data_IF_609064183305
#
_entry.id   IF_609064183305
#
_cell.length_a   1.000
_cell.length_b   1.000
_cell.length_c   1.000
_cell.angle_alpha   90.00
_cell.angle_beta   90.00
_cell.angle_gamma   90.00
#
_symmetry.space_group_name_H-M   'P 1'
#
loop_
_entity.id
_entity.type
_entity.pdbx_description
1 polymer ?
#
# COMPACT_ATOMS: atom_id res chain seq x y z
N UNK A 1 -6.02 1.50 -0.77
CA UNK A 1 -6.15 2.84 -0.66
C UNK A 1 -7.61 3.01 0.35
N UNK A 2 -6.95 3.68 1.36
CA UNK A 2 -8.36 4.12 2.23
C UNK A 2 -8.48 5.17 2.73
N UNK A 3 -9.02 6.66 2.55
CA UNK A 3 -9.13 7.62 2.48
C UNK A 3 -9.09 8.71 4.17
N UNK A 4 -9.84 9.65 4.46
CA UNK A 4 -9.83 9.76 5.79
C UNK A 4 -10.53 9.68 6.79
N UNK A 5 -11.73 9.65 5.64
CA UNK A 5 -13.32 8.72 5.83
C UNK A 5 -13.67 7.48 6.32
N UNK A 6 -12.20 6.32 6.38
CA UNK A 6 -12.14 5.11 6.39
C UNK A 6 -13.11 4.39 5.09
N UNK A 7 -12.72 4.77 4.05
CA UNK A 7 -13.81 4.50 2.69
C UNK A 7 -12.55 4.05 1.63
N UNK A 8 -13.07 2.42 1.58
CA UNK A 8 -12.04 2.15 0.07
C UNK A 8 -11.82 2.84 -1.35
N UNK A 9 -10.98 3.15 -1.76
CA UNK A 9 -10.58 3.72 -3.12
C UNK A 9 -11.34 2.74 -4.17
N UNK A 10 -12.36 2.86 -5.09
CA UNK A 10 -13.64 1.65 -5.88
C UNK A 10 -13.42 2.09 -6.90
N UNK A 11 -12.95 1.41 -7.79
CA UNK A 11 -13.15 1.57 -9.52
C UNK A 11 -14.46 0.97 -9.71
N UNK A 12 -15.33 1.44 -10.22
CA UNK A 12 -16.45 1.35 -10.47
C UNK A 12 -16.58 0.39 -11.98
N UNK A 13 -17.26 -0.72 -11.76
CA UNK A 13 -17.66 -1.61 -13.05
C UNK A 13 -18.20 -1.04 -14.29
N UNK A 14 -19.15 0.15 -14.52
CA UNK A 14 -19.87 0.78 -15.38
C UNK A 14 -19.12 2.46 -15.19
N UNK A 15 -19.33 2.91 -16.11
CA UNK A 15 -19.36 4.51 -16.36
C UNK A 15 -17.52 4.86 -16.12
N UNK A 16 -16.74 4.04 -15.45
CA UNK A 16 -15.43 4.22 -15.43
C UNK A 16 -15.04 5.35 -14.40
N UNK A 17 -15.64 5.80 -13.46
CA UNK A 17 -15.68 6.15 -12.38
C UNK A 17 -15.07 5.69 -11.40
N UNK A 18 -14.80 6.42 -10.68
CA UNK A 18 -14.05 6.01 -8.83
C UNK A 18 -14.12 7.00 -8.15
N UNK A 19 -14.63 6.03 -6.63
CA UNK A 19 -15.05 6.42 -5.78
C UNK A 19 -14.46 6.48 -4.17
N UNK A 20 -14.74 6.64 -3.14
CA UNK A 20 -14.42 6.64 -1.74
C UNK A 20 -15.47 6.39 -0.79
N UNK A 21 -16.28 4.60 -1.34
CA UNK A 21 -17.64 5.17 -0.60
C UNK A 21 -17.64 4.01 0.15
N UNK A 22 -16.94 2.93 -0.30
CA UNK A 22 -16.69 1.61 0.35
C UNK A 22 -16.10 0.93 1.44
N UNK A 23 -17.29 0.61 2.54
CA UNK A 23 -16.59 0.04 3.94
C UNK A 23 -15.17 -0.87 3.93
N UNK A 24 -15.60 -1.63 3.13
CA UNK A 24 -15.08 -3.07 3.17
C UNK A 24 -13.97 -3.19 1.44
N UNK A 25 -12.32 -4.06 2.17
CA UNK A 25 -11.64 -3.89 1.18
C UNK A 25 -12.64 -5.50 0.11
N UNK A 26 -12.73 -5.09 -1.16
CA UNK A 26 -13.25 -6.27 -2.02
C UNK A 26 -12.90 -6.54 -3.70
N UNK A 27 -13.02 -7.07 -4.20
CA UNK A 27 -12.57 -7.15 -5.84
C UNK A 27 -12.79 -5.73 -6.54
N UNK A 28 -13.53 -4.94 -6.57
CA UNK A 28 -13.60 -3.37 -6.80
C UNK A 28 -12.85 -2.33 -5.91
N UNK A 29 -12.01 -2.76 -5.27
CA UNK A 29 -11.06 -2.12 -4.03
C UNK A 29 -9.86 -2.30 -3.93
N UNK A 30 -9.39 -3.29 -4.93
CA UNK A 30 -7.88 -3.83 -5.14
C UNK A 30 -7.53 -3.38 -6.12
N UNK A 31 -5.98 -2.57 -6.09
CA UNK A 31 -5.49 -1.59 -6.81
C UNK A 31 -4.28 -2.63 -6.79
N UNK A 32 -3.47 -2.36 -7.96
CA UNK A 32 -1.87 -2.90 -8.14
C UNK A 32 -1.02 -1.96 -8.48
N UNK A 33 0.27 -1.62 -7.65
CA UNK A 33 0.79 -0.86 -8.10
C UNK A 33 1.56 -1.54 -8.69
N UNK A 34 1.89 -0.69 -10.28
CA UNK A 34 3.24 -1.50 -11.48
C UNK A 34 4.11 -0.35 -11.48
N UNK A 35 5.44 -0.38 -11.70
CA UNK A 35 6.09 0.29 -12.05
C UNK A 35 6.10 1.29 -13.32
N UNK A 36 5.95 2.31 -13.67
CA UNK A 36 6.11 3.03 -15.19
C UNK A 36 6.94 2.02 -15.99
N UNK A 37 7.28 2.19 -16.99
CA UNK A 37 8.11 1.44 -18.01
C UNK A 37 9.33 2.67 -18.10
N UNK A 38 9.07 3.72 -18.06
CA UNK A 38 9.82 5.19 -18.56
C UNK A 38 11.02 5.70 -17.37
N UNK A 39 11.28 6.05 -17.82
CA UNK A 39 13.03 6.52 -17.02
C UNK A 39 12.54 6.99 -15.88
N UNK A 40 11.28 7.50 -15.25
CA UNK A 40 10.57 7.78 -14.11
C UNK A 40 10.53 6.81 -12.67
N UNK A 41 10.10 8.17 -11.93
CA UNK A 41 9.98 7.28 -10.43
C UNK A 41 8.19 7.08 -10.25
N UNK A 42 7.78 7.60 -11.47
CA UNK A 42 5.82 7.42 -11.50
C UNK A 42 5.71 6.13 -11.44
N UNK A 43 4.54 5.57 -10.59
CA UNK A 43 4.05 4.45 -10.73
C UNK A 43 2.82 4.70 -11.23
N UNK A 44 1.89 3.59 -11.68
CA UNK A 44 1.08 3.25 -12.70
C UNK A 44 -0.09 2.60 -11.20
N UNK A 45 -1.30 3.05 -11.29
CA UNK A 45 -2.48 2.31 -9.98
C UNK A 45 -3.48 1.17 -10.95
N UNK A 46 -2.88 0.22 -11.49
CA UNK A 46 -3.88 -0.57 -12.29
C UNK A 46 -5.19 -1.86 -11.34
N UNK A 47 -6.47 -0.85 -11.86
CA UNK A 47 -7.46 -1.52 -11.17
C UNK A 47 -7.46 -3.36 -11.54
N UNK A 48 -7.35 -3.88 -10.11
CA UNK A 48 -7.39 -5.18 -9.82
C UNK A 48 -8.16 -6.46 -10.85
N UNK A 49 -9.73 -5.62 -11.01
CA UNK A 49 -10.57 -6.98 -11.59
C UNK A 49 -10.76 -5.79 -12.67
N UNK A 50 -10.75 -4.73 -13.57
CA UNK A 50 -10.79 -3.88 -14.96
C UNK A 50 -9.26 -3.99 -15.90
N UNK A 51 -8.31 -4.36 -14.92
CA UNK A 51 -7.08 -4.31 -15.22
C UNK A 51 -7.03 -3.07 -16.21
N UNK A 52 -7.41 -1.64 -15.91
CA UNK A 52 -7.73 -0.15 -16.33
C UNK A 52 -6.94 0.71 -15.11
N UNK A 53 -6.00 1.30 -16.54
CA UNK A 53 -5.26 2.62 -15.15
C UNK A 53 -6.26 3.70 -14.59
N UNK A 54 -5.65 4.16 -13.35
CA UNK A 54 -6.34 5.24 -12.68
C UNK A 54 -5.21 6.64 -13.55
N UNK A 55 -6.85 7.31 -13.82
CA UNK A 55 -5.80 8.74 -14.32
C UNK A 55 -6.69 10.41 -14.04
N UNK A 56 -5.48 11.13 -13.89
CA UNK A 56 -6.12 12.25 -13.60
C UNK A 56 -5.27 13.42 -14.21
N UNK A 57 -6.62 13.93 -15.49
CA UNK A 57 -6.51 14.98 -16.16
C UNK A 57 -6.50 16.48 -15.84
N UNK A 58 -5.76 17.13 -16.78
CA UNK A 58 -5.33 18.66 -16.34
C UNK A 58 -6.69 19.37 -15.58
N UNK A 59 -7.83 19.16 -15.91
CA UNK A 59 -8.99 19.66 -15.23
C UNK A 59 -9.28 19.24 -13.39
N UNK A 60 -8.58 17.89 -13.25
CA UNK A 60 -8.53 17.42 -11.94
C UNK A 60 -9.44 16.59 -11.95
N UNK A 61 -10.41 15.82 -13.29
CA UNK A 61 -11.23 15.03 -13.14
C UNK A 61 -10.37 13.63 -12.88
N UNK A 62 -10.69 12.50 -12.11
CA UNK A 62 -10.32 11.54 -12.31
C UNK A 62 -11.66 10.07 -12.84
N UNK A 63 -10.41 9.23 -13.27
CA UNK A 63 -11.37 8.45 -14.23
C UNK A 63 -10.42 6.63 -13.49
N UNK A 64 -10.97 6.00 -13.97
CA UNK A 64 -10.36 4.16 -14.28
C UNK A 64 -10.78 3.85 -16.05
N UNK A 65 -10.33 5.15 -16.72
CA UNK A 65 -11.15 4.55 -17.84
C UNK A 65 -10.06 3.80 -18.92
N UNK A 66 -9.01 4.08 -18.71
CA UNK A 66 -7.59 3.87 -19.35
C UNK A 66 -7.18 2.22 -19.85
N UNK A 67 -7.29 1.52 -20.61
CA UNK A 67 -6.72 -0.14 -20.88
C UNK A 67 -5.10 0.24 -21.29
N UNK A 68 -4.71 1.20 -21.72
CA UNK A 68 -2.94 0.98 -21.56
C UNK A 68 -2.94 2.43 -21.18
N UNK A 69 -1.52 2.58 -20.42
CA UNK A 69 -1.51 3.32 -19.13
C UNK A 69 -0.86 4.51 -20.39
N UNK A 70 -1.41 6.00 -19.73
CA UNK A 70 -1.14 7.36 -20.50
C UNK A 70 0.01 8.10 -20.01
N UNK A 71 0.11 9.45 -20.10
CA UNK A 71 0.44 10.37 -19.64
C UNK A 71 -0.17 10.89 -18.10
N UNK A 72 -1.18 10.91 -18.32
CA UNK A 72 -2.43 11.25 -16.83
C UNK A 72 -2.22 10.02 -16.10
N UNK A 73 -1.88 8.73 -16.42
CA UNK A 73 -2.00 7.90 -15.37
C UNK A 73 -0.83 7.52 -14.79
N UNK A 74 0.18 8.45 -14.34
CA UNK A 74 1.23 8.68 -14.02
C UNK A 74 1.59 9.37 -12.59
N UNK A 75 1.77 8.69 -11.37
CA UNK A 75 1.49 9.04 -10.21
C UNK A 75 2.87 8.92 -9.52
N UNK A 76 3.00 10.58 -8.35
CA UNK A 76 4.26 9.99 -7.41
C UNK A 76 3.74 9.62 -6.10
N UNK A 77 4.03 8.48 -5.68
CA UNK A 77 3.64 8.63 -4.32
C UNK A 77 4.54 9.16 -3.23
N UNK A 78 4.01 9.60 -2.39
CA UNK A 78 4.84 10.56 -1.72
C UNK A 78 4.63 9.98 -0.05
N UNK A 79 5.50 9.28 0.87
CA UNK A 79 5.00 8.77 2.09
C UNK A 79 5.05 9.95 2.81
N UNK A 80 4.53 9.74 4.22
CA UNK A 80 4.32 10.96 5.10
C UNK A 80 4.50 10.25 6.24
N UNK A 81 4.81 11.28 7.18
CA UNK A 81 5.73 10.62 8.47
C UNK A 81 4.61 9.78 9.52
N UNK A 82 3.21 9.95 9.16
CA UNK A 82 2.33 8.91 10.01
C UNK A 82 1.60 8.10 9.73
N UNK A 83 2.55 7.33 8.30
CA UNK A 83 2.30 5.95 7.31
C UNK A 83 1.48 6.71 6.35
N UNK A 84 0.51 7.43 6.35
CA UNK A 84 0.13 7.53 5.20
C UNK A 84 0.53 7.74 3.87
N UNK A 85 -0.15 7.74 2.73
CA UNK A 85 0.56 8.51 1.42
C UNK A 85 -0.01 9.74 0.80
N UNK A 86 0.47 10.31 0.37
CA UNK A 86 0.05 11.01 -0.95
C UNK A 86 0.32 10.92 -2.31
N UNK A 87 -0.50 10.35 -2.95
CA UNK A 87 -0.62 10.69 -4.96
C UNK A 87 -0.76 12.27 -5.26
N UNK A 88 -0.06 12.22 -5.99
CA UNK A 88 0.73 13.52 -6.79
C UNK A 88 0.68 12.76 -8.29
N UNK A 89 0.00 13.71 -9.28
CA UNK A 89 0.08 13.70 -10.66
C UNK A 89 1.17 14.29 -11.09
N UNK A 90 2.20 13.41 -11.69
CA UNK A 90 3.30 13.42 -11.98
C UNK A 90 2.92 14.48 -13.27
N UNK A 91 2.19 14.63 -14.29
CA UNK A 91 2.30 15.76 -15.84
C UNK A 91 1.67 16.87 -14.86
N UNK A 92 0.65 17.15 -13.94
CA UNK A 92 -0.41 18.34 -13.69
C UNK A 92 0.21 18.68 -12.13
N UNK A 93 1.14 18.01 -11.41
CA UNK A 93 1.62 18.46 -9.89
C UNK A 93 0.56 18.44 -9.10
N UNK A 94 -0.37 18.16 -9.38
CA UNK A 94 -1.57 18.24 -8.52
C UNK A 94 -2.22 17.11 -7.48
N UNK A 95 -2.76 17.08 -6.36
CA UNK A 95 -2.64 16.10 -5.22
C UNK A 95 -4.29 15.77 -5.51
N UNK A 96 -4.05 14.17 -5.55
CA UNK A 96 -5.62 13.15 -5.32
C UNK A 96 -6.06 12.83 -4.09
N UNK A 97 -7.06 12.95 -4.19
CA UNK A 97 -7.99 13.00 -2.63
C UNK A 97 -9.35 13.57 -2.91
N UNK A 98 -9.83 13.38 -1.80
CA UNK A 98 -11.66 13.30 -1.63
C UNK A 98 -12.41 12.42 -0.67
N UNK A 99 -13.70 12.30 -0.94
CA UNK A 99 -14.66 11.45 -0.05
C UNK A 99 -15.75 10.85 -0.79
N UNK A 100 -16.26 10.58 -0.77
CA UNK A 100 -17.53 9.35 -1.25
C UNK A 100 -16.99 9.57 -3.26
N UNK A 101 -18.04 10.22 -3.87
CA UNK A 101 -17.84 10.36 -5.28
C UNK A 101 -17.29 11.81 -5.50
N UNK A 102 -16.70 12.72 -4.48
CA UNK A 102 -15.95 13.33 -4.86
C UNK A 102 -15.07 13.33 -4.94
N UNK A 103 -14.42 12.51 -5.69
CA UNK A 103 -12.59 12.38 -5.75
C UNK A 103 -12.18 13.15 -7.18
N UNK A 104 -11.09 13.77 -6.19
CA UNK A 104 -10.56 14.88 -7.82
C UNK A 104 -9.03 14.75 -7.81
N UNK A 105 -8.42 14.89 -8.71
CA UNK A 105 -6.80 15.23 -8.17
C UNK A 105 -6.74 16.96 -9.00
N UNK A 106 -7.24 17.82 -8.19
CA UNK A 106 -7.08 19.35 -8.38
C UNK A 106 -6.09 20.03 -7.09
N UNK A 107 -6.19 19.26 -6.01
CA UNK A 107 -5.64 20.02 -4.92
C UNK A 107 -4.16 20.36 -4.76
N UNK A 108 -3.50 21.93 -4.49
CA UNK A 108 -2.18 22.11 -4.76
C UNK A 108 -1.96 22.28 -3.63
N UNK A 109 -2.09 21.43 -2.50
CA UNK A 109 -1.81 21.77 -1.39
C UNK A 109 -2.53 20.66 -0.61
N UNK A 110 -1.83 19.79 0.46
CA UNK A 110 -2.04 18.56 0.69
C UNK A 110 -3.00 18.50 2.16
N UNK A 111 -4.33 18.22 2.52
CA UNK A 111 -5.08 18.58 3.44
C UNK A 111 -5.51 16.75 3.69
N UNK A 112 -6.25 16.67 5.10
CA UNK A 112 -6.41 15.45 5.16
C UNK A 112 -7.44 14.58 4.18
N UNK A 113 -8.09 15.86 3.13
CA UNK A 113 -8.67 14.49 1.58
C UNK A 113 -7.32 14.07 1.27
N UNK A 114 -6.14 14.40 1.14
CA UNK A 114 -5.38 14.22 -0.18
C UNK A 114 -4.29 12.57 0.69
N UNK A 115 -4.87 12.29 2.10
CA UNK A 115 -3.78 11.56 2.69
C UNK A 115 -4.57 10.05 2.45
N UNK A 116 -3.91 9.01 2.29
CA UNK A 116 -4.46 7.63 1.55
C UNK A 116 -3.73 6.38 2.54
N UNK A 117 -4.16 5.78 3.31
CA UNK A 117 -3.50 4.56 3.67
C UNK A 117 -3.58 3.73 3.20
N UNK A 118 -2.45 2.57 3.50
CA UNK A 118 -2.42 1.69 2.40
C UNK A 118 -2.90 0.42 3.07
N UNK A 119 -3.62 -0.44 2.69
CA UNK A 119 -4.64 -1.77 3.28
C UNK A 119 -3.72 -2.64 2.07
N UNK A 120 -2.93 -3.90 2.42
CA UNK A 120 -2.37 -4.87 2.05
C UNK A 120 -3.68 -5.88 1.33
N UNK A 121 -3.66 -6.93 0.25
CA UNK A 121 -5.72 -7.05 -0.06
C UNK A 121 -4.54 -8.23 0.33
N UNK A 122 -3.53 -9.10 0.53
CA UNK A 122 -3.08 -10.03 1.33
C UNK A 122 -3.95 -10.35 2.77
N UNK A 123 -4.02 -11.80 2.55
CA UNK A 123 -4.23 -12.45 4.49
C UNK A 123 -2.81 -11.84 5.52
N UNK A 124 -3.12 -10.72 6.30
CA UNK A 124 -2.18 -10.77 7.53
C UNK A 124 -1.23 -11.65 7.57
N UNK A 125 -1.50 -12.85 7.65
CA UNK A 125 -0.19 -14.20 8.17
C UNK A 125 0.10 -14.30 6.60
N UNK A 126 1.51 -14.57 6.87
CA UNK A 126 2.56 -14.74 5.48
C UNK A 126 3.54 -15.35 5.72
N UNK A 127 4.39 -16.09 4.85
CA UNK A 127 5.98 -16.23 5.36
C UNK A 127 6.56 -15.27 4.43
N UNK A 128 7.39 -14.90 4.76
CA UNK A 128 8.82 -13.71 3.97
C UNK A 128 9.83 -14.45 3.42
N UNK A 129 9.76 -14.22 1.85
CA UNK A 129 10.57 -14.72 1.35
C UNK A 129 12.16 -13.79 0.78
N UNK A 130 13.23 -13.89 1.60
CA UNK A 130 14.69 -12.97 0.68
C UNK A 130 14.65 -13.13 -0.73
N UNK A 131 14.63 -12.21 -1.47
CA UNK A 131 14.99 -12.57 -3.06
C UNK A 131 16.16 -12.47 -3.35
N UNK A 132 17.15 -11.62 -2.61
CA UNK A 132 18.83 -11.80 -2.23
C UNK A 132 19.33 -13.20 -2.03
N UNK A 133 18.71 -13.45 -0.81
CA UNK A 133 19.24 -14.86 -0.26
C UNK A 133 18.65 -15.86 -0.44
N UNK A 134 17.52 -15.90 -1.50
CA UNK A 134 16.63 -16.97 -2.27
C UNK A 134 16.10 -17.78 -0.72
N UNK A 135 15.93 -17.11 0.55
CA UNK A 135 15.67 -17.88 1.95
C UNK A 135 14.64 -17.39 2.40
N UNK A 136 14.28 -18.02 3.13
CA UNK A 136 12.42 -17.61 3.82
C UNK A 136 13.00 -17.42 5.50
N UNK A 137 12.31 -16.29 6.05
CA UNK A 137 12.48 -15.79 7.37
C UNK A 137 11.77 -16.48 8.51
N UNK A 138 12.13 -16.72 9.17
CA UNK A 138 11.66 -17.02 10.50
C UNK A 138 12.47 -16.96 11.64
N UNK A 139 11.64 -17.31 12.96
CA UNK A 139 12.46 -17.15 14.24
C UNK A 139 13.46 -17.52 14.47
N UNK A 140 14.33 -17.72 15.08
CA UNK A 140 15.39 -18.00 15.36
C UNK A 140 15.58 -17.97 17.16
N UNK A 141 15.28 -18.63 17.78
CA UNK A 141 15.01 -18.70 19.48
C UNK A 141 16.70 -18.65 19.85
N UNK A 142 17.54 -19.33 19.50
CA UNK A 142 19.13 -19.40 19.45
C UNK A 142 20.22 -18.26 19.43
N UNK A 143 19.36 -17.32 18.29
CA UNK A 143 20.39 -15.94 18.13
C UNK A 143 19.13 -14.75 18.55
N UNK A 144 18.08 -14.86 19.32
CA UNK A 144 17.05 -14.12 19.47
C UNK A 144 16.79 -13.09 18.35
N UNK A 145 16.39 -13.16 16.85
CA UNK A 145 16.18 -12.86 15.89
C UNK A 145 15.59 -13.65 14.61
N UNK A 146 15.21 -12.37 14.10
CA UNK A 146 14.26 -13.15 12.84
C UNK A 146 15.51 -13.53 11.19
N UNK A 147 15.99 -14.41 11.54
CA UNK A 147 16.94 -15.04 10.52
C UNK A 147 16.15 -15.04 9.05
N UNK A 148 16.60 -15.45 8.02
CA UNK A 148 16.50 -15.12 6.77
C UNK A 148 17.42 -16.05 5.81
N UNK A 149 17.44 -16.88 6.20
CA UNK A 149 18.30 -18.33 5.86
C UNK A 149 17.51 -20.27 5.49
N UNK A 150 16.38 -20.13 6.00
CA UNK A 150 15.53 -21.25 5.77
C UNK A 150 15.12 -21.75 4.35
N UNK A 151 15.48 -23.24 3.82
CA UNK A 151 14.99 -23.40 2.70
C UNK A 151 13.84 -23.11 2.31
N UNK A 152 13.12 -23.82 3.10
CA UNK A 152 11.28 -24.11 3.28
C UNK A 152 10.76 -22.91 4.12
N UNK A 153 9.40 -22.38 3.76
CA UNK A 153 8.81 -21.97 5.24
C UNK A 153 8.10 -22.94 5.91
N UNK A 154 8.28 -23.27 6.81
CA UNK A 154 8.04 -24.58 7.13
C UNK A 154 8.37 -24.39 8.70
N UNK A 155 7.47 -25.14 9.50
CA UNK A 155 7.07 -24.87 11.55
C UNK A 155 7.01 -23.64 11.84
N UNK A 156 5.77 -23.67 12.99
CA UNK A 156 5.77 -22.13 13.47
C UNK A 156 6.51 -20.62 14.02
N UNK A 157 7.76 -21.31 13.15
CA UNK A 157 8.79 -20.06 13.52
C UNK A 157 8.80 -19.46 11.96
N UNK A 158 8.46 -19.97 11.06
CA UNK A 158 8.35 -19.52 9.82
C UNK A 158 7.22 -18.70 9.53
N UNK A 159 6.05 -18.05 10.71
CA UNK A 159 4.71 -18.03 10.75
C UNK A 159 5.23 -16.78 10.94
N UNK A 160 5.10 -15.40 10.19
CA UNK A 160 4.93 -13.66 10.37
C UNK A 160 3.85 -13.42 9.95
N UNK A 161 2.90 -12.91 11.23
CA UNK A 161 1.61 -11.72 11.33
C UNK A 161 1.98 -10.68 11.08
N UNK A 162 1.18 -9.60 10.04
CA UNK A 162 1.35 -8.40 9.82
C UNK A 162 0.21 -7.35 10.53
N UNK A 163 0.65 -7.03 11.39
CA UNK A 163 -0.16 -6.57 12.22
C UNK A 163 -0.19 -5.15 11.98
N UNK A 164 -1.67 -4.74 11.81
CA UNK A 164 -1.76 -2.99 11.35
C UNK A 164 -2.07 -1.99 12.62
N UNK A 165 -1.42 -1.39 12.94
CA UNK A 165 -1.69 -0.39 13.85
C UNK A 165 -1.25 0.80 13.45
N UNK A 166 -1.74 1.95 14.11
CA UNK A 166 -1.55 3.69 14.10
C UNK A 166 -0.94 3.91 12.20
N UNK A 167 -1.86 3.28 11.54
CA UNK A 167 -1.88 3.09 9.88
C UNK A 167 0.19 2.88 9.54
N UNK A 168 0.41 2.23 10.02
CA UNK A 168 1.71 1.24 9.46
C UNK A 168 1.67 -0.14 9.99
N UNK A 169 2.73 -0.74 9.57
CA UNK A 169 2.34 -2.32 9.93
C UNK A 169 3.84 -2.85 10.47
N UNK A 170 3.32 -3.65 11.67
CA UNK A 170 4.49 -4.44 12.39
C UNK A 170 3.96 -5.87 12.09
N UNK A 171 6.02 -6.32 12.15
CA UNK A 171 6.05 -7.82 11.84
C UNK A 171 6.18 -8.52 13.45
N UNK A 172 5.21 -9.52 13.39
CA UNK A 172 5.07 -9.67 14.64
C UNK A 172 5.26 -11.29 14.23
N UNK A 173 6.13 -11.99 14.45
CA UNK A 173 6.76 -13.97 14.86
C UNK A 173 5.83 -14.19 16.34
N UNK A 174 6.02 -15.66 16.03
CA UNK A 174 5.20 -16.56 16.29
C UNK A 174 5.13 -16.87 17.89
N UNK A 175 6.03 -15.94 18.50
CA UNK A 175 6.14 -16.35 19.88
C UNK A 175 5.64 -14.92 20.35
N UNK A 176 4.64 -14.11 19.75
CA UNK A 176 4.29 -12.58 19.94
C UNK A 176 5.02 -10.89 19.86
N UNK A 177 6.20 -11.44 20.12
CA UNK A 177 7.05 -10.36 19.49
C UNK A 177 7.35 -9.57 18.37
N UNK A 178 7.55 -8.55 18.45
CA UNK A 178 7.54 -7.62 17.16
C UNK A 178 9.45 -7.21 16.97
N UNK A 179 9.19 -7.75 15.40
CA UNK A 179 10.57 -6.98 14.99
C UNK A 179 10.88 -5.35 14.86
N UNK A 180 11.95 -5.37 15.07
CA UNK A 180 12.31 -3.64 15.50
C UNK A 180 13.24 -3.61 14.22
N UNK A 181 13.59 -2.49 13.85
CA UNK A 181 14.63 -2.03 13.03
C UNK A 181 16.03 -1.70 13.34
N UNK A 182 16.64 -2.73 14.24
CA UNK A 182 18.05 -2.46 14.85
C UNK A 182 18.21 -4.45 14.60
N UNK A 183 16.89 -4.84 14.25
CA UNK A 183 17.07 -6.98 14.17
C UNK A 183 16.36 -6.93 15.55
N UNK A 184 16.19 -6.25 16.87
CA UNK A 184 16.11 -7.11 18.02
C UNK A 184 14.51 -7.34 18.13
N UNK A 185 13.87 -8.35 19.22
CA UNK A 185 12.35 -8.50 19.05
C UNK A 185 12.13 -7.90 20.58
N UNK A 186 11.02 -7.78 19.95
CA UNK A 186 10.52 -6.49 21.23
C UNK A 186 9.00 -6.96 21.39
N UNK A 187 8.29 -6.52 22.80
CA UNK A 187 6.98 -7.01 23.28
C UNK A 187 5.94 -6.22 22.83
N UNK A 188 6.50 -4.73 22.71
CA UNK A 188 5.68 -4.13 22.54
C UNK A 188 5.74 -3.26 20.98
N UNK A 189 5.03 -2.86 20.15
CA UNK A 189 4.81 -2.28 19.05
C UNK A 189 5.19 -0.62 19.08
N UNK A 190 6.54 -0.26 19.24
CA UNK A 190 7.21 0.15 19.43
C UNK A 190 7.50 1.47 18.06
N UNK A 191 7.67 2.59 18.24
CA UNK A 191 8.02 3.58 16.99
C UNK A 191 9.03 2.88 15.81
N UNK A 192 9.78 2.17 16.34
CA UNK A 192 10.83 1.63 15.56
C UNK A 192 10.75 0.41 15.29
N UNK A 193 9.26 -0.44 15.64
CA UNK A 193 8.97 -1.69 14.95
C UNK A 193 7.87 -1.81 13.90
N UNK A 194 7.73 -0.72 13.38
CA UNK A 194 6.76 0.24 12.49
C UNK A 194 6.74 0.19 11.22
N UNK A 195 6.67 0.05 10.14
CA UNK A 195 6.92 -0.08 9.05
C UNK A 195 6.17 0.21 7.67
N UNK A 196 6.56 1.17 7.35
CA UNK A 196 5.64 1.59 6.00
C UNK A 196 5.59 0.66 5.05
N UNK A 197 4.71 -0.08 3.98
CA UNK A 197 4.75 -1.10 3.01
C UNK A 197 4.27 -0.36 1.56
#
# INVERSE_FOLDING_TARGET
>A
LVNDTDRYLTAESFGFKVNASAPSLKRKQMWVLEPDPGEGTAVLFRSSHLGRYLSAEEDGRVACEAEQPGRDCRFLVLPQPDGRWVLQSEPHGRFFGGTEDQLSCFATAITPAELWTVHLAIHPQAHLLSVSRRRYAHLCPQEDEIAADSNTPWGVDALITLIFQNRQYCLKSCDSRYLRSDGRLVWEPEARARYTL
#
